data_IF_505203561830
#
_entry.id   IF_505203561830
#
_cell.length_a   1.000
_cell.length_b   1.000
_cell.length_c   1.000
_cell.angle_alpha   90.00
_cell.angle_beta   90.00
_cell.angle_gamma   90.00
#
_symmetry.space_group_name_H-M   'P 1'
#
loop_
_entity.id
_entity.type
_entity.pdbx_description
1 polymer ?
#
# COMPACT_ATOMS: atom_id res chain seq x y z
N UNK A 1 9.10 -24.61 8.55
CA UNK A 1 9.06 -23.52 9.23
C UNK A 1 9.16 -22.47 9.02
N UNK A 2 8.85 -21.26 8.54
CA UNK A 2 9.27 -19.70 8.47
C UNK A 2 8.67 -19.08 9.47
N UNK A 3 9.98 -18.48 10.68
CA UNK A 3 10.02 -17.20 11.03
C UNK A 3 10.25 -15.95 10.40
N UNK A 4 8.87 -14.99 10.31
CA UNK A 4 8.99 -14.10 9.89
C UNK A 4 8.50 -12.65 10.65
N UNK A 5 9.93 -11.22 11.11
CA UNK A 5 10.27 -11.05 11.83
C UNK A 5 9.48 -9.55 11.43
N UNK A 6 8.52 -8.87 11.86
CA UNK A 6 7.82 -8.03 11.61
C UNK A 6 6.11 -7.64 11.46
N UNK A 7 5.86 -7.14 11.83
CA UNK A 7 3.82 -7.27 11.68
C UNK A 7 3.54 -6.32 10.73
N UNK A 8 4.63 -5.64 10.01
CA UNK A 8 4.56 -4.28 8.93
C UNK A 8 3.79 -4.49 7.47
N UNK A 9 3.37 -3.89 6.35
CA UNK A 9 2.91 -4.25 5.28
C UNK A 9 3.83 -4.96 4.63
N UNK A 10 5.47 -4.76 4.44
CA UNK A 10 6.33 -5.99 3.90
C UNK A 10 6.40 -7.49 4.61
N UNK A 11 5.94 -7.24 5.91
CA UNK A 11 6.60 -8.39 6.30
C UNK A 11 5.49 -9.63 6.56
N UNK A 12 3.64 -8.75 6.36
CA UNK A 12 2.34 -9.39 5.80
C UNK A 12 2.67 -9.68 5.06
N UNK A 13 2.60 -9.55 4.02
CA UNK A 13 2.55 -9.10 2.49
C UNK A 13 3.49 -10.52 2.18
N UNK A 14 4.92 -11.02 2.06
CA UNK A 14 5.87 -12.09 2.62
C UNK A 14 4.66 -12.99 3.05
N UNK A 15 4.27 -13.22 4.38
CA UNK A 15 4.04 -13.99 5.01
C UNK A 15 2.63 -14.24 4.29
N UNK A 16 1.56 -13.88 3.58
CA UNK A 16 0.51 -13.74 3.30
C UNK A 16 0.99 -14.93 1.77
N UNK A 17 2.16 -14.10 0.74
CA UNK A 17 2.40 -15.03 0.49
C UNK A 17 3.11 -16.52 0.26
N UNK A 18 3.82 -16.39 1.42
CA UNK A 18 4.50 -17.97 1.38
C UNK A 18 3.53 -18.52 2.30
N UNK A 19 2.40 -18.00 3.06
CA UNK A 19 1.23 -19.31 3.17
C UNK A 19 0.62 -19.50 1.87
N UNK A 20 0.33 -18.79 1.29
CA UNK A 20 -0.88 -19.18 -0.37
C UNK A 20 0.21 -20.34 -1.13
N UNK A 21 1.56 -20.13 -0.81
CA UNK A 21 2.84 -21.31 -1.53
C UNK A 21 2.62 -22.33 -0.94
N UNK A 22 1.61 -22.55 0.29
CA UNK A 22 1.93 -24.03 1.36
C UNK A 22 2.85 -23.87 2.33
N UNK A 23 3.61 -22.67 2.75
CA UNK A 23 4.62 -22.97 3.32
C UNK A 23 3.72 -22.90 4.63
N UNK A 24 4.44 -23.25 6.15
CA UNK A 24 4.16 -22.66 7.89
C UNK A 24 4.89 -21.93 7.69
N UNK A 25 4.34 -20.40 8.10
CA UNK A 25 5.04 -19.13 8.53
C UNK A 25 4.37 -18.36 9.82
N UNK A 26 5.10 -18.13 10.76
CA UNK A 26 4.81 -17.77 12.00
C UNK A 26 5.42 -15.96 11.73
N UNK A 27 4.55 -15.14 12.02
CA UNK A 27 4.79 -13.44 11.99
C UNK A 27 5.29 -13.64 13.77
N UNK A 28 6.39 -12.41 13.96
CA UNK A 28 6.38 -11.94 14.85
C UNK A 28 6.75 -10.42 15.06
N UNK A 29 6.04 -9.82 15.50
CA UNK A 29 5.64 -8.50 15.81
C UNK A 29 5.82 -8.16 17.67
N UNK A 30 6.85 -6.81 17.54
CA UNK A 30 7.25 -6.38 19.29
C UNK A 30 5.61 -6.09 19.72
N UNK A 31 5.21 -5.02 18.75
CA UNK A 31 3.74 -3.54 19.14
C UNK A 31 2.74 -5.21 18.31
N UNK A 32 1.26 -4.51 18.01
CA UNK A 32 0.37 -5.10 17.41
C UNK A 32 1.06 -3.90 15.55
N UNK A 33 0.11 -5.67 14.99
CA UNK A 33 -0.04 -5.80 13.69
C UNK A 33 -0.56 -4.56 13.26
N UNK A 34 0.73 -4.27 11.82
CA UNK A 34 0.59 -2.77 10.99
C UNK A 34 1.28 -1.34 12.04
N UNK A 35 1.42 -1.72 13.35
CA UNK A 35 1.27 -0.51 14.17
C UNK A 35 2.67 0.59 14.14
N UNK A 36 3.40 -0.21 13.51
CA UNK A 36 4.97 0.58 13.00
C UNK A 36 4.70 1.83 11.97
N UNK A 37 5.70 1.85 10.91
CA UNK A 37 5.87 3.07 9.64
C UNK A 37 4.51 2.95 8.80
N UNK A 38 4.19 1.63 8.91
CA UNK A 38 2.91 0.98 7.79
C UNK A 38 1.36 1.57 8.30
N UNK A 39 1.61 2.25 10.05
CA UNK A 39 -0.02 2.91 10.25
C UNK A 39 0.19 4.21 9.98
N UNK A 40 1.20 4.98 9.63
CA UNK A 40 1.35 6.52 9.78
C UNK A 40 1.58 6.53 7.88
N UNK A 41 1.59 5.83 7.07
CA UNK A 41 1.47 5.95 5.76
C UNK A 41 0.27 6.46 5.53
N UNK A 42 -0.10 7.24 4.59
CA UNK A 42 -1.40 8.10 3.73
C UNK A 42 -1.63 6.78 2.75
N UNK A 43 -1.45 5.54 2.53
CA UNK A 43 -1.75 4.90 1.86
C UNK A 43 -1.42 4.94 0.41
N UNK A 44 -0.94 5.79 -0.25
CA UNK A 44 -0.41 6.28 -1.94
C UNK A 44 0.09 5.42 -2.42
N UNK A 45 0.35 4.63 -3.29
CA UNK A 45 0.01 3.93 -4.50
C UNK A 45 1.05 4.78 -6.14
N UNK A 46 2.30 5.32 -5.80
CA UNK A 46 2.36 6.53 -6.72
C UNK A 46 3.94 6.11 -7.11
N UNK A 47 4.28 5.17 -7.69
CA UNK A 47 6.04 4.77 -8.67
C UNK A 47 6.95 6.28 -8.47
N UNK A 48 7.90 5.73 -8.34
CA UNK A 48 9.33 7.07 -8.73
C UNK A 48 8.86 7.61 -9.75
N UNK A 49 9.45 8.60 -10.23
CA UNK A 49 9.89 9.05 -11.34
C UNK A 49 10.81 9.19 -11.81
N UNK A 50 12.17 8.22 -11.54
CA UNK A 50 13.33 7.76 -11.94
C UNK A 50 13.19 6.61 -12.96
N UNK A 51 14.00 6.69 -13.87
CA UNK A 51 14.46 5.49 -15.04
C UNK A 51 15.24 4.55 -14.21
N UNK A 52 15.04 4.11 -13.69
CA UNK A 52 15.39 3.17 -12.58
C UNK A 52 14.95 1.67 -11.88
N UNK A 53 15.69 0.35 -12.06
CA UNK A 53 15.16 -1.01 -12.18
C UNK A 53 14.04 -0.79 -10.72
N UNK A 54 14.21 0.00 -9.66
CA UNK A 54 13.64 0.28 -8.55
C UNK A 54 12.04 0.67 -8.90
N UNK A 55 12.26 1.47 -10.33
CA UNK A 55 11.00 1.96 -10.91
C UNK A 55 10.27 1.35 -11.73
N UNK A 56 10.69 0.28 -12.16
CA UNK A 56 9.91 -1.01 -13.04
C UNK A 56 9.67 -2.04 -11.90
N UNK A 57 9.93 -1.95 -10.56
CA UNK A 57 9.34 -2.80 -9.80
C UNK A 57 8.26 -1.93 -9.15
N UNK A 58 7.85 -1.23 -8.97
CA UNK A 58 7.08 -0.10 -8.54
C UNK A 58 6.04 -0.09 -9.25
N UNK A 59 5.98 0.34 -10.99
CA UNK A 59 5.04 0.05 -11.57
C UNK A 59 4.49 -1.41 -11.63
N UNK A 60 5.50 -2.23 -11.40
CA UNK A 60 4.89 -3.95 -11.43
C UNK A 60 3.74 -3.79 -10.44
N UNK A 61 4.46 -3.41 -9.19
CA UNK A 61 3.58 -3.70 -8.08
C UNK A 61 2.33 -2.69 -8.62
N UNK A 62 2.33 -1.49 -8.58
CA UNK A 62 0.89 -1.17 -8.85
C UNK A 62 0.20 -1.62 -9.73
N UNK A 63 0.57 -2.40 -10.81
CA UNK A 63 0.00 -2.82 -11.84
C UNK A 63 -0.92 -4.37 -10.49
N UNK A 64 -0.17 -5.10 -10.31
CA UNK A 64 -0.59 -6.44 -9.11
C UNK A 64 -1.50 -6.22 -7.83
N UNK A 65 -1.46 -4.56 -7.92
CA UNK A 65 -2.72 -4.64 -6.66
C UNK A 65 -4.11 -4.73 -6.73
N UNK A 66 -4.82 -4.50 -7.71
CA UNK A 66 -5.98 -4.99 -7.97
C UNK A 66 -5.92 -6.58 -7.49
N UNK A 67 -5.05 -7.20 -8.20
CA UNK A 67 -5.60 -8.81 -8.16
C UNK A 67 -5.17 -9.16 -6.60
N UNK A 68 -4.05 -8.36 -5.77
CA UNK A 68 -3.68 -8.76 -4.62
C UNK A 68 -4.56 -8.32 -3.34
N UNK A 69 -5.20 -7.45 -3.85
CA UNK A 69 -6.21 -6.80 -2.61
C UNK A 69 -7.52 -7.72 -3.08
N UNK A 70 -7.80 -8.72 -4.19
CA UNK A 70 -8.53 -9.24 -4.18
C UNK A 70 -8.38 -10.59 -3.60
N UNK A 71 -7.06 -11.11 -3.95
CA UNK A 71 -6.68 -12.40 -2.83
C UNK A 71 -6.83 -12.18 -1.39
N UNK A 72 -6.46 -10.96 -0.54
CA UNK A 72 -7.17 -10.58 0.35
C UNK A 72 -8.24 -10.12 0.99
N UNK A 73 -8.92 -9.82 0.13
CA UNK A 73 -10.62 -10.01 0.23
C UNK A 73 -11.43 -11.26 0.29
N UNK A 74 -10.93 -11.97 -0.50
CA UNK A 74 -11.45 -13.48 -1.00
C UNK A 74 -11.21 -14.32 0.65
N UNK A 75 -9.47 -14.30 0.63
CA UNK A 75 -8.87 -14.86 2.10
C UNK A 75 -9.77 -14.71 3.63
N UNK A 76 -9.85 -13.31 3.32
CA UNK A 76 -10.77 -12.51 4.98
C UNK A 76 -11.67 -12.46 5.26
N UNK A 77 -12.04 -11.95 4.06
CA UNK A 77 -13.91 -11.48 3.85
C UNK A 77 -13.96 -9.99 4.25
N UNK A 78 -12.97 -9.09 4.11
CA UNK A 78 -12.69 -7.66 4.69
C UNK A 78 -12.53 -7.01 3.47
N UNK A 79 -13.20 -5.98 3.13
CA UNK A 79 -12.77 -4.82 2.40
C UNK A 79 -11.66 -3.79 3.05
N UNK A 80 -10.67 -3.72 1.71
CA UNK A 80 -9.03 -3.30 1.75
C UNK A 80 -9.35 -1.73 1.53
N UNK A 81 -10.26 -1.33 1.03
CA UNK A 81 -10.72 -0.07 0.80
C UNK A 81 -9.91 0.35 -0.48
N UNK A 82 -9.72 -0.59 -1.54
CA UNK A 82 -8.26 -0.03 -2.46
C UNK A 82 -8.91 0.60 -3.47
N UNK A 83 -8.86 1.73 -3.86
CA UNK A 83 -9.41 3.03 -5.21
C UNK A 83 -8.24 3.14 -5.92
N UNK A 84 -8.86 3.24 -7.00
CA UNK A 84 -8.20 3.19 -8.22
C UNK A 84 -8.61 4.41 -9.62
N UNK A 85 -9.20 5.42 -8.59
CA UNK A 85 -9.31 6.62 -9.11
C UNK A 85 -8.89 7.72 -9.58
N UNK A 86 -6.93 7.65 -9.40
CA UNK A 86 -5.82 8.62 -9.48
C UNK A 86 -5.82 9.64 -8.74
N UNK A 87 -5.00 10.43 -8.62
CA UNK A 87 -4.69 11.58 -7.60
C UNK A 87 -4.85 12.80 -8.70
N UNK A 88 -5.18 13.92 -7.75
CA UNK A 88 -5.21 14.57 -8.41
C UNK A 88 -3.74 15.84 -7.64
N UNK A 89 -3.07 16.40 -8.29
CA UNK A 89 -1.67 17.06 -7.97
C UNK A 89 -2.45 18.82 -8.53
N UNK A 90 -2.97 19.30 -7.53
CA UNK A 90 -3.93 20.82 -7.70
C UNK A 90 -2.67 21.82 -7.73
N UNK A 91 -3.13 23.11 -7.78
CA UNK A 91 -2.00 24.35 -8.34
C UNK A 91 -3.06 25.14 -7.76
N UNK A 92 -2.67 26.19 -6.86
CA UNK A 92 -3.20 27.68 -6.94
C UNK A 92 -1.63 28.35 -7.68
N UNK A 93 -2.34 29.87 -8.29
CA UNK A 93 -1.85 30.73 -9.23
C UNK A 93 -0.18 30.66 -8.68
N UNK A 94 0.47 30.92 -7.79
CA UNK A 94 1.50 30.77 -7.05
C UNK A 94 2.47 29.49 -7.43
N UNK A 95 1.36 28.13 -7.49
CA UNK A 95 2.50 27.38 -7.36
C UNK A 95 2.32 26.07 -8.90
N UNK A 96 1.01 27.10 -9.65
CA UNK A 96 0.92 26.32 -11.01
C UNK A 96 2.33 25.88 -11.48
N UNK A 97 3.46 26.82 -11.88
CA UNK A 97 4.37 26.76 -12.58
C UNK A 97 5.27 25.34 -12.12
N UNK A 98 5.18 24.95 -10.96
CA UNK A 98 5.91 23.96 -10.25
C UNK A 98 5.05 22.44 -10.45
N UNK A 99 3.91 22.95 -10.38
CA UNK A 99 2.90 21.33 -11.04
C UNK A 99 2.62 21.45 -12.27
N UNK A 100 3.03 22.38 -13.19
CA UNK A 100 3.05 22.20 -14.59
C UNK A 100 4.40 21.60 -15.26
N UNK A 101 5.51 21.68 -14.27
CA UNK A 101 6.67 21.59 -14.50
C UNK A 101 6.84 19.90 -14.20
N UNK A 102 6.29 19.06 -13.07
CA UNK A 102 6.29 17.81 -12.48
C UNK A 102 5.49 17.31 -13.46
N UNK A 103 4.25 17.93 -13.94
CA UNK A 103 3.51 17.33 -15.38
C UNK A 103 4.12 16.79 -16.25
N UNK A 104 4.79 18.10 -16.83
CA UNK A 104 5.13 17.40 -18.18
C UNK A 104 6.64 16.49 -17.98
N UNK A 105 7.30 16.72 -17.05
CA UNK A 105 8.19 15.66 -16.22
C UNK A 105 7.90 14.09 -16.41
N UNK A 106 6.55 14.30 -15.87
CA UNK A 106 5.45 12.44 -15.33
C UNK A 106 5.51 12.17 -17.11
N UNK A 107 4.78 13.19 -17.93
CA UNK A 107 4.57 12.90 -19.36
C UNK A 107 5.97 12.59 -20.28
N UNK A 108 7.20 13.36 -19.75
CA UNK A 108 8.21 13.17 -20.90
C UNK A 108 8.97 11.82 -20.04
N UNK A 109 8.67 11.13 -19.06
CA UNK A 109 8.92 9.92 -18.11
C UNK A 109 7.76 9.02 -18.44
N UNK A 110 6.98 9.14 -19.24
CA UNK A 110 5.60 7.89 -20.35
C UNK A 110 4.44 7.74 -19.07
N UNK A 111 4.50 9.01 -18.46
CA UNK A 111 3.10 8.57 -17.59
C UNK A 111 2.23 8.66 -18.08
N UNK A 112 1.17 8.38 -17.66
CA UNK A 112 -0.40 8.80 -18.38
C UNK A 112 -0.85 10.19 -17.56
N UNK A 113 -0.43 11.58 -18.07
CA UNK A 113 -0.86 12.70 -17.38
C UNK A 113 -2.03 13.51 -18.01
N UNK A 114 -2.74 14.27 -17.47
CA UNK A 114 -3.83 15.19 -18.24
C UNK A 114 -4.17 15.87 -17.36
N UNK A 115 -3.80 17.65 -18.03
CA UNK A 115 -4.19 18.77 -17.72
C UNK A 115 -4.96 19.14 -17.50
N UNK A 116 -5.51 19.69 -16.11
CA UNK A 116 -6.81 19.53 -16.03
C UNK A 116 -6.93 21.57 -15.71
N UNK A 117 -8.09 22.14 -16.53
CA UNK A 117 -8.76 23.59 -15.87
C UNK A 117 -9.46 23.93 -15.06
N UNK A 118 -9.27 24.92 -14.22
CA UNK A 118 -10.25 25.25 -13.11
C UNK A 118 -11.90 25.06 -13.36
N UNK A 119 -12.72 25.05 -14.65
CA UNK A 119 -14.02 24.95 -14.64
C UNK A 119 -13.37 23.42 -14.66
N UNK A 120 -12.88 22.78 -15.42
CA UNK A 120 -12.97 20.66 -15.20
C UNK A 120 -12.72 20.15 -13.99
N UNK A 121 -11.99 20.92 -13.10
CA UNK A 121 -12.01 20.55 -11.28
C UNK A 121 -12.79 20.68 -10.77
N UNK A 122 -13.64 21.79 -10.94
CA UNK A 122 -15.36 22.21 -10.13
C UNK A 122 -16.43 21.23 -10.93
N UNK A 123 -16.15 20.82 -12.28
CA UNK A 123 -16.62 20.07 -12.48
C UNK A 123 -16.86 17.76 -12.00
N UNK A 124 -15.59 18.18 -11.02
CA UNK A 124 -14.88 16.44 -10.90
C UNK A 124 -14.76 16.58 -10.00
N UNK A 125 -14.62 18.15 -8.97
CA UNK A 125 -14.32 17.81 -7.32
C UNK A 125 -15.28 19.11 -6.91
N UNK A 126 -16.34 19.56 -7.26
CA UNK A 126 -17.14 20.59 -6.44
C UNK A 126 -16.70 21.39 -5.04
N UNK A 127 -16.20 20.53 -4.21
CA UNK A 127 -15.58 20.85 -3.19
C UNK A 127 -14.42 21.61 -2.76
N UNK A 128 -13.56 21.42 -4.11
CA UNK A 128 -12.57 22.22 -4.49
C UNK A 128 -12.32 23.93 -3.86
N UNK A 129 -11.46 24.62 -3.46
CA UNK A 129 -11.32 25.89 -3.34
C UNK A 129 -10.83 26.53 -4.57
N UNK A 130 -12.06 27.15 -4.80
CA UNK A 130 -11.96 28.56 -5.92
C UNK A 130 -10.57 28.86 -6.53
N UNK A 131 -9.71 29.15 -5.59
CA UNK A 131 -8.11 29.36 -5.70
C UNK A 131 -7.12 28.16 -6.61
N UNK A 132 -7.93 27.18 -6.38
CA UNK A 132 -7.32 26.28 -7.21
C UNK A 132 -7.29 26.48 -8.96
N UNK A 133 -6.28 27.06 -9.57
CA UNK A 133 -6.50 27.44 -10.97
C UNK A 133 -6.14 26.26 -12.26
N UNK A 134 -5.44 25.12 -11.96
CA UNK A 134 -4.99 23.76 -12.26
C UNK A 134 -4.70 22.77 -11.72
N UNK A 135 -5.13 21.65 -12.27
CA UNK A 135 -4.26 20.47 -11.69
C UNK A 135 -3.64 19.46 -12.43
N UNK A 136 -2.90 18.83 -12.34
CA UNK A 136 -2.14 17.45 -13.13
C UNK A 136 -3.10 15.88 -12.36
N UNK A 137 -3.52 15.52 -13.52
CA UNK A 137 -4.63 14.31 -12.92
C UNK A 137 -3.58 13.38 -13.45
N UNK A 138 -3.29 12.23 -12.07
CA UNK A 138 -2.61 11.28 -12.26
C UNK A 138 -3.27 9.55 -12.35
N UNK A 139 -3.85 9.28 -13.51
CA UNK A 139 -5.17 8.71 -12.94
C UNK A 139 -4.72 6.85 -12.99
N UNK A 140 -3.28 6.32 -13.52
CA UNK A 140 -2.82 5.21 -12.80
C UNK A 140 -2.56 5.50 -11.12
N UNK A 141 -2.44 6.37 -10.66
CA UNK A 141 -2.19 6.52 -9.05
C UNK A 141 -3.39 5.97 -8.49
N UNK A 142 -3.10 4.82 -7.46
CA UNK A 142 -3.83 4.46 -6.52
C UNK A 142 -3.61 4.72 -5.08
N UNK A 143 -4.48 4.37 -4.13
CA UNK A 143 -4.47 4.64 -2.52
C UNK A 143 -5.18 3.10 -2.04
N UNK A 144 -4.97 3.15 -0.88
CA UNK A 144 -5.83 1.97 0.20
C UNK A 144 -5.45 2.81 1.52
N UNK A 145 -6.77 1.94 2.11
CA UNK A 145 -7.06 2.20 3.45
C UNK A 145 -6.00 1.18 4.24
N UNK A 146 -4.18 2.01 4.90
CA UNK A 146 -3.72 1.41 5.01
C UNK A 146 -4.14 0.08 6.39
N UNK A 147 -4.95 0.75 7.40
CA UNK A 147 -5.52 0.17 8.44
C UNK A 147 -6.00 -0.84 8.08
N UNK A 148 -7.79 -0.52 7.17
CA UNK A 148 -8.32 -1.84 6.78
C UNK A 148 -7.39 -2.87 5.70
N UNK A 149 -6.06 -2.69 5.16
CA UNK A 149 -5.42 -3.46 4.65
C UNK A 149 -4.74 -4.00 5.33
N UNK A 150 -4.12 -3.82 7.00
CA UNK A 150 -3.32 -4.21 7.81
C UNK A 150 -4.46 -5.24 8.33
N UNK A 151 -5.72 -4.64 8.81
CA UNK A 151 -6.47 -5.57 9.61
C UNK A 151 -6.51 -6.79 9.13
N UNK A 152 -7.06 -6.94 7.25
CA UNK A 152 -7.47 -7.51 6.53
C UNK A 152 -6.32 -8.87 6.00
N UNK A 153 -5.11 -8.43 6.28
CA UNK A 153 -3.91 -9.28 5.94
C UNK A 153 -3.57 -9.95 7.44
N UNK A 154 -4.30 -9.32 8.72
CA UNK A 154 -4.32 -9.83 10.10
C UNK A 154 -5.49 -10.70 10.30
N UNK A 155 -6.52 -10.83 9.55
CA UNK A 155 -7.47 -11.78 10.04
C UNK A 155 -7.86 -12.22 9.14
N UNK A 156 -7.09 -13.50 7.97
CA UNK A 156 -7.82 -14.09 7.57
C UNK A 156 -8.48 -15.57 8.51
N UNK A 157 -9.64 -15.78 7.28
CA UNK A 157 -10.44 -16.44 8.26
C UNK A 157 -10.51 -18.31 8.71
N UNK A 158 -8.60 -18.45 9.16
CA UNK A 158 -8.42 -19.53 9.40
C UNK A 158 -7.33 -19.04 10.22
N UNK A 159 -6.97 -17.79 10.72
CA UNK A 159 -5.73 -17.44 11.78
C UNK A 159 -4.84 -17.32 10.94
N UNK A 160 -4.35 -17.47 9.91
CA UNK A 160 -3.26 -17.03 8.93
C UNK A 160 -1.92 -16.63 9.91
N UNK A 161 -2.52 -15.59 11.08
CA UNK A 161 -1.43 -15.20 11.98
C UNK A 161 -1.95 -15.79 13.50
N UNK A 162 -1.70 -16.92 13.78
CA UNK A 162 -1.67 -17.39 15.05
C UNK A 162 -0.75 -16.47 15.89
N UNK A 163 -1.83 -16.01 16.47
CA UNK A 163 -1.30 -14.82 17.66
C UNK A 163 -0.07 -14.55 17.55
N UNK A 164 0.58 -12.65 17.78
CA UNK A 164 1.55 -12.37 17.79
C UNK A 164 2.23 -13.10 18.70
N UNK A 165 3.51 -14.06 18.78
CA UNK A 165 4.51 -14.43 19.82
C UNK A 165 5.11 -12.92 19.88
N UNK A 166 4.63 -12.38 21.14
CA UNK A 166 5.69 -11.82 21.98
C UNK A 166 7.34 -12.27 21.50
N UNK A 167 8.30 -11.28 22.20
CA UNK A 167 9.35 -11.83 22.31
C UNK A 167 9.61 -13.21 23.31
N UNK A 168 9.03 -13.00 24.56
CA UNK A 168 9.36 -13.93 25.17
C UNK A 168 8.65 -15.30 25.52
N UNK A 169 7.58 -15.42 24.07
CA UNK A 169 6.80 -16.37 24.32
C UNK A 169 8.00 -17.58 22.99
N UNK A 170 8.48 -16.50 21.90
CA UNK A 170 9.63 -17.20 21.06
C UNK A 170 10.73 -17.84 21.96
N UNK A 171 11.35 -16.88 22.72
CA UNK A 171 12.62 -17.30 23.67
C UNK A 171 12.02 -18.53 24.72
N UNK A 172 10.93 -18.66 25.20
CA UNK A 172 10.66 -20.00 25.64
C UNK A 172 10.26 -20.92 24.93
N UNK A 173 9.62 -20.85 23.52
CA UNK A 173 9.36 -21.77 22.90
C UNK A 173 10.60 -22.01 22.22
N UNK A 174 11.89 -21.56 21.91
CA UNK A 174 13.13 -21.99 21.08
C UNK A 174 14.05 -22.21 22.41
N UNK A 175 14.27 -21.76 23.42
CA UNK A 175 15.10 -22.49 24.69
C UNK A 175 13.90 -23.32 25.62
N UNK A 176 12.95 -23.93 25.33
CA UNK A 176 12.31 -25.02 26.04
C UNK A 176 12.70 -26.30 25.01
N UNK A 177 13.37 -27.06 25.48
CA UNK A 177 13.76 -28.58 24.75
C UNK A 177 12.70 -29.38 25.38
N UNK A 178 12.24 -29.49 24.55
CA UNK A 178 10.67 -30.41 24.36
C UNK A 178 10.56 -31.02 22.72
N UNK A 179 11.63 -31.98 22.71
CA UNK A 179 11.00 -33.45 22.25
C UNK A 179 10.29 -33.58 20.89
N UNK A 180 10.99 -33.43 19.83
CA UNK A 180 10.24 -34.39 18.95
C UNK A 180 10.36 -35.78 18.89
N UNK A 181 9.23 -36.04 19.14
CA UNK A 181 8.92 -37.54 19.31
C UNK A 181 7.48 -37.71 18.28
#
# INVERSE_FOLDING_TARGET
MIINIGGGVIGLSLAFRLLSAGQAVTVVERAAIGQGASWAAAGYLEPTLTKSETAQVEWKSLQDWPQFVKEIEDCSGLDVDFQTRGQLRIAHAETEQAVRYDHDARMAAGWQVEGLSAPQLRGLEPALSDKITWASHLPQVSWVDDRKLFHSLGHGSDGYLRAPYYTEQLANMILSPTEFG
#
